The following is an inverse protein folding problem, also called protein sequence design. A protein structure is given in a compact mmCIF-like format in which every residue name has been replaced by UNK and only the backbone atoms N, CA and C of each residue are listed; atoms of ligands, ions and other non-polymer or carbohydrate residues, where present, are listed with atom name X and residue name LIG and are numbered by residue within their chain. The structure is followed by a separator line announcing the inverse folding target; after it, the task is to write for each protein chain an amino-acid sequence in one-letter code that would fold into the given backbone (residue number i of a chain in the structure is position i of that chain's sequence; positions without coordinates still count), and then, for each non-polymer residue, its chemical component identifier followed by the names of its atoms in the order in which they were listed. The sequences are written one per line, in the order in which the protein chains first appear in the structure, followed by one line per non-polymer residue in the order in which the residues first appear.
data_IF_695450300769
#
_entry.id   IF_695450300769
#
_cell.length_a   1.000
_cell.length_b   1.000
_cell.length_c   1.000
_cell.angle_alpha   90.00
_cell.angle_beta   90.00
_cell.angle_gamma   90.00
#
_symmetry.space_group_name_H-M   'P 1'
#
loop_
_entity.id
_entity.type
_entity.pdbx_description
1 polymer ?
#
# COMPACT_ATOMS: atom_id res chain seq x y z
N UNK A 1 53.43 -9.11 -13.48
CA UNK A 1 52.11 -9.73 -13.27
C UNK A 1 51.65 -9.26 -12.09
N UNK A 2 50.42 -8.23 -12.05
CA UNK A 2 49.53 -7.82 -10.64
C UNK A 2 48.42 -9.15 -10.79
N UNK A 3 48.77 -9.86 -9.66
CA UNK A 3 47.69 -11.11 -9.28
C UNK A 3 46.47 -10.70 -9.07
N UNK A 4 45.31 -10.75 -10.04
CA UNK A 4 44.02 -10.53 -9.16
C UNK A 4 43.53 -11.60 -8.78
N UNK A 5 43.60 -10.85 -7.43
CA UNK A 5 42.30 -11.13 -6.03
C UNK A 5 41.25 -12.20 -6.34
N UNK A 6 41.26 -12.84 -6.81
CA UNK A 6 39.73 -13.52 -7.05
C UNK A 6 38.91 -13.75 -5.62
N UNK A 7 39.70 -13.13 -4.61
CA UNK A 7 38.63 -13.52 -3.44
C UNK A 7 37.47 -12.37 -3.03
N UNK A 8 37.24 -11.51 -3.68
CA UNK A 8 36.59 -10.31 -3.06
C UNK A 8 35.68 -10.53 -4.16
N UNK A 9 34.93 -11.04 -5.36
CA UNK A 9 33.83 -11.20 -6.35
C UNK A 9 32.84 -11.67 -5.38
N UNK A 10 32.35 -10.92 -4.40
CA UNK A 10 31.05 -11.32 -3.85
C UNK A 10 30.08 -11.84 -4.75
N UNK A 11 29.61 -13.23 -5.15
CA UNK A 11 28.45 -13.71 -6.06
C UNK A 11 27.53 -13.15 -5.59
N UNK A 12 26.75 -12.24 -6.44
CA UNK A 12 25.15 -11.53 -6.08
C UNK A 12 24.16 -12.27 -6.55
N UNK A 13 23.25 -13.36 -6.12
CA UNK A 13 22.34 -13.63 -7.09
C UNK A 13 21.64 -11.92 -7.47
N UNK A 14 20.90 -12.61 -8.80
CA UNK A 14 19.54 -11.53 -9.58
C UNK A 14 18.27 -11.81 -8.87
N UNK A 15 18.14 -12.58 -8.38
CA UNK A 15 17.00 -12.66 -8.28
C UNK A 15 16.67 -12.56 -6.50
N UNK A 16 15.65 -11.78 -6.00
CA UNK A 16 15.50 -11.49 -4.43
C UNK A 16 14.71 -11.08 -3.32
N UNK A 17 13.89 -11.23 -2.67
CA UNK A 17 13.23 -10.23 -2.10
C UNK A 17 13.45 -9.58 -0.52
N UNK A 18 12.45 -8.56 -0.68
CA UNK A 18 12.60 -7.95 0.72
C UNK A 18 11.57 -7.16 1.21
N UNK A 19 10.96 -7.49 2.48
CA UNK A 19 9.71 -6.94 2.74
C UNK A 19 10.14 -6.10 3.89
N UNK A 20 9.57 -5.03 4.58
CA UNK A 20 9.43 -4.08 5.39
C UNK A 20 7.76 -3.53 6.02
N UNK A 21 8.12 -2.93 6.77
CA UNK A 21 7.08 -2.28 7.49
C UNK A 21 6.46 -1.24 8.19
N UNK A 22 6.09 -0.16 7.96
CA UNK A 22 5.90 1.18 8.54
C UNK A 22 4.33 1.50 9.25
N UNK A 23 4.78 1.08 10.44
CA UNK A 23 3.43 1.69 11.22
C UNK A 23 3.09 3.25 11.08
N UNK A 24 2.02 3.99 10.50
CA UNK A 24 1.76 5.01 11.24
C UNK A 24 0.11 4.67 11.81
N UNK A 25 0.38 6.12 12.35
CA UNK A 25 -1.14 6.58 13.22
C UNK A 25 -2.58 5.81 12.98
N UNK A 26 -2.58 5.84 11.30
CA UNK A 26 -3.81 4.95 11.24
C UNK A 26 -3.72 3.67 10.64
N UNK A 27 -2.73 2.93 10.34
CA UNK A 27 -2.46 1.99 10.11
C UNK A 27 -1.06 0.89 9.93
N UNK A 28 -0.73 0.56 9.40
CA UNK A 28 0.34 0.01 8.93
C UNK A 28 0.70 -0.27 7.05
N UNK A 29 1.46 0.22 6.84
CA UNK A 29 1.97 0.47 5.34
C UNK A 29 2.88 -1.47 5.12
N UNK A 30 2.66 -1.87 4.58
CA UNK A 30 3.50 -2.69 4.05
C UNK A 30 4.20 -2.73 2.74
N UNK A 31 5.23 -2.92 2.53
CA UNK A 31 6.56 -2.87 1.72
C UNK A 31 6.98 -3.79 0.93
N UNK A 32 6.87 -4.40 -0.53
CA UNK A 32 7.67 -5.66 -0.74
C UNK A 32 8.20 -5.10 -1.83
N UNK A 33 9.57 -5.45 -1.76
CA UNK A 33 10.45 -5.65 -2.95
C UNK A 33 10.87 -6.80 -3.56
N UNK A 34 10.23 -7.06 -4.94
CA UNK A 34 11.17 -7.99 -5.02
C UNK A 34 12.28 -7.88 -6.78
N UNK A 35 13.01 -8.80 -6.90
CA UNK A 35 13.67 -8.82 -7.77
C UNK A 35 14.07 -9.79 -8.91
N UNK A 36 13.82 -9.99 -10.02
CA UNK A 36 13.98 -10.77 -10.92
C UNK A 36 15.34 -10.82 -12.17
N UNK A 37 15.58 -11.68 -12.40
CA UNK A 37 16.87 -11.67 -13.54
C UNK A 37 16.62 -10.21 -14.42
N UNK A 38 17.46 -9.46 -15.03
CA UNK A 38 17.31 -8.76 -15.57
C UNK A 38 18.82 -7.43 -15.89
N UNK A 39 19.06 -7.55 -17.25
CA UNK A 39 21.21 -6.67 -17.51
C UNK A 39 20.85 -4.94 -17.21
N UNK A 40 19.74 -4.48 -17.16
CA UNK A 40 19.73 -2.83 -16.04
C UNK A 40 18.48 -3.26 -14.93
N UNK A 41 18.87 -2.01 -14.28
CA UNK A 41 17.91 -1.83 -13.37
C UNK A 41 16.98 -1.24 -13.99
N UNK A 42 15.54 -2.13 -14.15
CA UNK A 42 14.24 -1.72 -14.39
C UNK A 42 13.57 -2.03 -13.46
N UNK A 43 12.61 -0.81 -12.55
CA UNK A 43 12.17 -0.06 -11.59
C UNK A 43 10.54 -0.01 -11.72
N UNK A 44 9.69 -1.06 -11.50
CA UNK A 44 8.29 -1.12 -11.52
C UNK A 44 7.75 -0.35 -9.88
N UNK A 45 7.28 0.36 -9.75
CA UNK A 45 6.44 0.70 -8.81
C UNK A 45 4.41 0.55 -8.70
N UNK A 46 4.52 -0.63 -7.96
CA UNK A 46 3.33 -1.36 -8.39
C UNK A 46 2.18 -0.53 -7.01
N UNK A 47 2.07 0.96 -6.89
CA UNK A 47 1.08 1.14 -6.14
C UNK A 47 0.36 2.03 -6.54
N UNK A 48 -0.59 2.80 -5.82
CA UNK A 48 -1.16 4.02 -6.21
C UNK A 48 -0.67 5.00 -4.58
N UNK A 49 -0.61 4.24 -3.78
CA UNK A 49 -0.23 4.85 -2.52
C UNK A 49 0.99 6.00 -2.26
N UNK A 50 2.01 5.72 -3.35
CA UNK A 50 2.94 6.62 -3.21
C UNK A 50 2.64 7.89 -3.93
N UNK A 51 2.99 8.97 -3.21
CA UNK A 51 3.16 10.11 -4.22
C UNK A 51 3.92 10.00 -5.15
N UNK A 52 3.02 11.08 -6.53
CA UNK A 52 4.30 10.88 -7.59
C UNK A 52 5.62 11.78 -7.70
N UNK A 53 5.39 12.99 -6.71
CA UNK A 53 6.83 13.77 -6.62
C UNK A 53 7.45 12.89 -5.90
N UNK A 54 7.63 12.02 -4.72
CA UNK A 54 8.45 10.78 -4.52
C UNK A 54 8.96 9.93 -5.16
N UNK A 55 8.28 9.80 -6.15
CA UNK A 55 8.23 8.39 -7.29
C UNK A 55 9.48 8.30 -7.34
N UNK A 56 10.06 9.45 -7.96
CA UNK A 56 11.44 9.37 -8.78
C UNK A 56 12.27 9.25 -8.02
N UNK A 57 12.40 9.95 -7.17
CA UNK A 57 13.03 9.85 -5.97
C UNK A 57 13.57 8.32 -5.32
N UNK A 58 12.59 7.59 -5.21
CA UNK A 58 12.45 5.91 -4.98
C UNK A 58 13.25 5.41 -6.11
N UNK A 59 12.64 5.83 -7.37
CA UNK A 59 13.54 5.04 -8.23
C UNK A 59 14.77 4.81 -8.77
N UNK A 60 15.29 6.11 -8.20
CA UNK A 60 16.54 6.52 -8.11
C UNK A 60 17.42 5.90 -7.16
N UNK A 61 16.89 5.66 -5.95
CA UNK A 61 17.45 5.17 -4.91
C UNK A 61 17.80 3.55 -4.88
N UNK A 62 16.15 3.15 -5.61
CA UNK A 62 16.60 1.72 -5.66
C UNK A 62 17.48 1.25 -7.29
N UNK A 63 17.57 2.15 -8.27
CA UNK A 63 18.65 1.66 -9.02
C UNK A 63 20.28 1.92 -8.48
N UNK A 64 20.66 2.70 -7.20
CA UNK A 64 21.81 2.91 -6.94
C UNK A 64 22.11 1.89 -6.36
N UNK A 65 20.87 1.15 -5.39
CA UNK A 65 21.33 0.25 -4.75
C UNK A 65 21.14 -0.54 -5.32
N UNK A 66 20.45 -1.66 -6.44
CA UNK A 66 20.33 -2.49 -6.53
C UNK A 66 20.79 -2.81 -8.15
N UNK A 67 21.58 -1.83 -8.60
CA UNK A 67 22.46 -1.92 -9.80
C UNK A 67 21.89 -2.42 -11.13
N UNK A 68 21.06 -3.50 -11.13
CA UNK A 68 20.55 -4.48 -12.55
C UNK A 68 18.89 -5.18 -11.72
N UNK A 69 18.33 -5.79 -12.80
CA UNK A 69 17.13 -6.58 -12.43
C UNK A 69 16.08 -5.69 -12.70
N UNK A 70 14.87 -6.77 -13.13
CA UNK A 70 13.94 -6.28 -12.72
C UNK A 70 13.27 -6.15 -11.31
N UNK A 71 12.59 -5.01 -11.18
CA UNK A 71 12.52 -5.02 -9.35
C UNK A 71 11.16 -4.11 -9.27
N UNK A 72 10.02 -4.98 -8.71
CA UNK A 72 8.87 -4.52 -8.50
C UNK A 72 8.59 -4.27 -7.10
N UNK A 73 8.14 -3.03 -6.88
CA UNK A 73 7.99 -2.23 -5.46
C UNK A 73 6.09 -2.52 -5.38
N UNK A 74 6.21 -2.78 -4.11
CA UNK A 74 4.78 -3.01 -3.84
C UNK A 74 4.81 -2.16 -2.59
N UNK A 75 3.31 -1.48 -2.68
CA UNK A 75 3.10 -0.75 -1.48
C UNK A 75 1.54 -0.95 -0.79
N UNK A 76 1.18 -1.60 0.20
CA UNK A 76 -0.14 -2.22 0.75
C UNK A 76 -0.14 -1.35 1.89
N UNK A 77 -1.55 -1.15 2.36
CA UNK A 77 -1.91 -0.78 3.10
C UNK A 77 -3.06 -1.04 4.08
N UNK A 78 -2.73 -1.43 5.56
CA UNK A 78 -3.36 -2.02 6.14
C UNK A 78 -4.06 -1.01 7.02
N UNK A 79 -5.27 -0.73 6.97
CA UNK A 79 -5.93 0.17 7.71
C UNK A 79 -5.95 -0.36 9.53
N UNK A 80 -6.12 0.55 10.58
CA UNK A 80 -6.55 0.11 12.02
C UNK A 80 -8.07 0.09 11.40
N UNK A 81 -8.88 -0.16 12.92
CA UNK A 81 -10.14 -0.31 12.92
C UNK A 81 -10.80 0.95 12.83
N UNK A 82 -10.19 1.51 13.22
CA UNK A 82 -10.70 3.25 13.35
C UNK A 82 -11.04 3.98 11.45
N UNK A 83 -10.27 3.78 11.28
CA UNK A 83 -9.72 3.82 9.44
C UNK A 83 -10.30 2.89 8.70
N UNK A 84 -10.93 1.89 8.99
CA UNK A 84 -11.39 0.73 8.31
C UNK A 84 -12.68 1.00 8.53
N UNK A 85 -13.59 1.75 9.49
CA UNK A 85 -14.85 2.17 9.36
C UNK A 85 -15.20 3.17 8.64
N UNK A 86 -16.20 3.06 7.80
CA UNK A 86 -16.90 4.20 7.16
C UNK A 86 -17.19 5.39 7.61
N UNK A 87 -17.14 6.66 7.22
CA UNK A 87 -17.49 7.60 7.49
C UNK A 87 -18.82 8.33 7.28
N UNK A 88 -20.17 8.38 8.10
CA UNK A 88 -21.08 9.24 7.62
C UNK A 88 -20.83 10.32 7.02
N UNK A 89 -21.45 11.07 5.93
CA UNK A 89 -21.31 12.45 5.43
C UNK A 89 -22.69 13.24 6.00
N UNK A 90 -22.43 13.30 6.98
CA UNK A 90 -23.20 14.25 7.80
C UNK A 90 -24.04 15.45 6.78
N UNK A 91 -23.55 15.99 5.82
CA UNK A 91 -24.25 17.38 4.80
C UNK A 91 -24.99 16.62 4.41
N UNK A 92 -24.40 15.43 3.65
CA UNK A 92 -25.28 14.51 2.30
C UNK A 92 -26.56 14.01 3.46
N UNK A 93 -26.50 13.30 4.17
CA UNK A 93 -27.71 12.91 5.41
C UNK A 93 -28.25 13.73 5.32
N UNK A 94 -28.13 15.28 6.16
CA UNK A 94 -29.22 16.33 6.17
C UNK A 94 -29.75 16.96 5.45
N UNK A 95 -29.21 16.76 4.10
CA UNK A 95 -30.37 17.24 2.61
C UNK A 95 -31.31 15.89 2.53
N UNK A 96 -30.85 14.82 2.68
CA UNK A 96 -31.59 13.96 1.75
C UNK A 96 -32.90 13.67 2.98
N UNK A 97 -32.29 13.96 4.18
CA UNK A 97 -33.55 14.48 5.17
C UNK A 97 -34.50 15.18 5.51
N UNK A 98 -33.73 16.10 4.85
CA UNK A 98 -34.88 17.82 4.50
C UNK A 98 -35.77 17.58 3.45
N UNK A 99 -35.22 16.55 2.26
CA UNK A 99 -36.10 16.35 1.25
C UNK A 99 -36.87 15.08 1.15
N UNK A 100 -37.24 14.56 2.40
CA UNK A 100 -37.58 13.29 2.69
C UNK A 100 -38.60 14.19 3.34
N UNK A 101 -38.32 15.12 4.46
CA UNK A 101 -39.22 15.59 5.38
C UNK A 101 -40.71 16.66 4.32
N UNK A 102 -39.95 17.33 3.63
CA UNK A 102 -40.57 17.97 2.27
C UNK A 102 -41.52 16.93 1.37
N UNK A 103 -41.05 16.16 1.15
CA UNK A 103 -41.78 15.09 0.54
C UNK A 103 -43.24 14.57 1.24
N UNK A 104 -42.57 14.09 2.68
CA UNK A 104 -43.74 13.84 3.79
C UNK A 104 -45.25 14.48 4.06
N UNK A 105 -44.37 16.21 3.72
CA UNK A 105 -45.51 17.12 4.42
C UNK A 105 -45.77 16.43 2.87
N UNK A 106 -46.02 16.68 2.05
CA UNK A 106 -46.40 16.72 0.20
C UNK A 106 -47.68 15.72 0.20
N UNK A 107 -47.44 14.22 0.92
CA UNK A 107 -47.76 13.21 0.89
C UNK A 107 -49.00 13.20 2.18
N UNK A 108 -48.55 14.29 3.08
CA UNK A 108 -49.48 13.82 3.94
C UNK A 108 -50.80 14.90 3.75
N UNK A 109 -50.59 15.66 3.04
CA UNK A 109 -51.40 16.74 2.30
C UNK A 109 -52.47 16.32 1.65
N UNK A 110 -52.00 14.66 0.85
CA UNK A 110 -52.62 14.18 -0.37
C UNK A 110 -54.13 12.95 0.61
N UNK A 111 -53.13 12.95 1.99
CA UNK A 111 -54.12 11.89 2.56
C UNK A 111 -54.06 12.22 3.68
N UNK A 112 -54.87 12.67 4.29
CA UNK A 112 -54.93 13.39 5.79
C UNK A 112 -55.66 11.95 6.94
N UNK A 113 -54.63 11.16 7.54
CA UNK A 113 -55.04 9.97 8.60
C UNK A 113 -53.93 9.21 8.69
N UNK A 114 -52.86 9.16 7.40
CA UNK A 114 -51.85 7.74 7.26
C UNK A 114 -50.81 7.72 8.47
N UNK A 115 -50.39 8.67 9.27
CA UNK A 115 -49.31 8.77 10.23
C UNK A 115 -49.46 8.20 11.57
N UNK A 116 -48.78 7.05 11.78
CA UNK A 116 -49.16 6.60 13.29
C UNK A 116 -47.87 6.95 13.41
N UNK A 117 -47.68 7.60 14.89
CA UNK A 117 -46.61 8.28 15.08
C UNK A 117 -46.07 7.64 16.14
N UNK A 118 -44.85 6.91 15.98
CA UNK A 118 -44.19 6.39 17.31
C UNK A 118 -42.53 6.21 17.17
N UNK A 119 -41.98 5.82 17.86
CA UNK A 119 -40.18 5.58 18.13
C UNK A 119 -40.07 4.94 16.80
N UNK A 120 -40.76 4.07 16.14
CA UNK A 120 -40.19 2.83 14.67
C UNK A 120 -39.60 3.90 13.53
N UNK A 121 -40.49 5.28 13.74
CA UNK A 121 -40.28 5.53 12.73
C UNK A 121 -39.15 6.78 12.58
N UNK A 122 -38.55 6.88 13.81
CA UNK A 122 -36.84 7.31 13.87
C UNK A 122 -35.99 6.34 13.35
N UNK A 123 -36.48 5.91 13.68
CA UNK A 123 -35.24 3.94 13.51
C UNK A 123 -35.05 3.47 12.16
N UNK A 124 -36.30 3.51 11.46
CA UNK A 124 -37.08 3.51 10.08
C UNK A 124 -36.10 4.87 8.95
N UNK A 125 -36.13 5.83 9.46
CA UNK A 125 -35.74 6.49 8.95
C UNK A 125 -34.14 7.16 8.87
N UNK A 126 -33.65 6.45 9.80
CA UNK A 126 -32.22 6.66 10.08
C UNK A 126 -31.46 5.66 9.23
N UNK A 127 -31.91 4.24 9.52
CA UNK A 127 -32.13 3.09 8.33
C UNK A 127 -32.39 3.67 7.08
N UNK A 128 -32.83 4.07 6.11
CA UNK A 128 -33.48 4.04 5.30
C UNK A 128 -32.19 5.53 4.70
N UNK A 129 -32.19 6.62 5.47
CA UNK A 129 -30.71 7.61 5.26
C UNK A 129 -29.41 6.97 4.94
N UNK A 130 -29.48 5.66 5.82
CA UNK A 130 -27.86 5.05 5.93
C UNK A 130 -27.78 4.13 4.56
N UNK A 131 -28.78 3.90 3.78
CA UNK A 131 -29.28 3.33 3.05
C UNK A 131 -29.02 4.35 1.50
N UNK A 132 -28.90 5.44 1.47
CA UNK A 132 -28.92 6.26 0.36
C UNK A 132 -27.14 6.53 -0.11
N UNK A 133 -27.08 6.72 -1.85
CA UNK A 133 -26.23 7.10 -2.17
C UNK A 133 -25.98 8.26 -1.47
N UNK A 134 -23.69 7.83 -1.09
CA UNK A 134 -23.33 8.79 -0.83
C UNK A 134 -23.08 9.83 0.57
N UNK A 135 -24.58 9.04 1.66
CA UNK A 135 -24.46 9.32 2.68
C UNK A 135 -23.36 8.44 3.69
N UNK A 136 -22.55 7.09 3.17
CA UNK A 136 -21.69 6.51 3.68
C UNK A 136 -20.52 6.19 2.70
N UNK A 137 -19.66 7.05 3.14
CA UNK A 137 -18.57 7.09 2.06
C UNK A 137 -17.15 6.40 2.63
N UNK A 138 -16.32 6.09 1.84
CA UNK A 138 -15.22 5.79 2.22
C UNK A 138 -14.02 6.87 2.57
N UNK A 139 -13.29 6.82 3.54
CA UNK A 139 -12.32 7.92 3.98
C UNK A 139 -11.10 7.55 2.90
N UNK A 140 -11.03 9.24 1.87
CA UNK A 140 -10.20 9.29 1.06
C UNK A 140 -9.06 10.52 1.95
N UNK A 141 -8.38 9.51 2.81
CA UNK A 141 -7.39 10.17 3.84
C UNK A 141 -6.03 9.91 2.82
N UNK A 142 -4.84 10.74 2.91
CA UNK A 142 -3.90 10.58 2.05
C UNK A 142 -3.34 9.88 3.04
N UNK A 143 -2.86 8.49 2.34
CA UNK A 143 -2.04 7.76 3.49
C UNK A 143 -0.98 8.11 3.80
N UNK A 144 0.09 8.51 2.32
CA UNK A 144 1.58 9.12 2.83
C UNK A 144 1.52 10.36 2.78
N UNK A 145 1.83 11.27 3.35
CA UNK A 145 2.16 12.40 3.80
C UNK A 145 3.29 12.69 4.34
N UNK A 146 3.73 14.42 4.03
CA UNK A 146 4.81 14.22 4.07
C UNK A 146 5.62 14.65 5.69
N UNK A 147 4.71 14.33 6.59
CA UNK A 147 5.30 14.20 7.72
C UNK A 147 5.49 12.87 8.10
N UNK A 148 4.89 11.63 7.84
CA UNK A 148 5.21 10.21 7.97
C UNK A 148 5.98 9.92 6.90
N UNK A 149 6.70 10.56 5.70
CA UNK A 149 7.36 10.24 4.86
C UNK A 149 8.51 9.46 5.06
N UNK A 150 8.90 10.08 5.77
CA UNK A 150 10.76 9.67 6.80
C UNK A 150 10.29 8.09 6.95
N UNK A 151 9.30 7.95 7.59
CA UNK A 151 8.87 6.46 8.09
C UNK A 151 8.56 5.38 7.04
N UNK A 152 7.90 6.26 5.81
CA UNK A 152 8.07 4.94 4.46
C UNK A 152 9.26 5.35 3.73
N UNK A 153 9.97 6.27 3.85
CA UNK A 153 11.25 5.88 3.09
C UNK A 153 12.02 5.12 3.75
N UNK A 154 12.12 4.90 5.37
CA UNK A 154 13.35 4.36 6.45
C UNK A 154 12.62 2.43 5.40
N UNK A 155 11.44 2.29 5.85
CA UNK A 155 10.78 0.97 5.18
C UNK A 155 11.44 0.66 4.30
N UNK A 156 11.48 1.60 2.87
CA UNK A 156 11.51 1.11 1.43
C UNK A 156 13.06 1.08 1.63
N UNK A 157 14.65 1.05 2.50
CA UNK A 157 15.36 0.90 3.21
C UNK A 157 15.68 -0.06 3.50
N UNK A 158 14.85 -0.28 4.29
CA UNK A 158 15.06 -1.59 4.92
C UNK A 158 14.89 -2.76 4.30
N UNK A 159 13.69 -2.93 3.72
CA UNK A 159 13.38 -3.48 2.08
C UNK A 159 14.09 -3.63 1.51
N UNK A 160 14.92 -3.00 0.87
CA UNK A 160 16.13 -3.11 -0.07
C UNK A 160 17.18 -3.69 0.69
N UNK A 161 17.41 -3.32 1.53
CA UNK A 161 18.90 -3.94 2.60
C UNK A 161 18.56 -5.74 2.74
N UNK A 162 17.03 -5.94 3.40
CA UNK A 162 16.78 -7.46 2.77
C UNK A 162 16.64 -7.95 1.59
N UNK A 163 16.37 -8.01 0.80
CA UNK A 163 16.87 -7.94 -0.16
C UNK A 163 18.04 -8.61 -0.71
N UNK A 164 19.14 -7.03 -0.78
CA UNK A 164 20.57 -7.44 -0.97
C UNK A 164 20.92 -8.42 0.07
N UNK A 165 20.96 -8.34 1.02
CA UNK A 165 21.53 -9.61 2.44
C UNK A 165 20.59 -10.87 1.23
N UNK A 166 19.83 -11.33 0.85
CA UNK A 166 19.09 -12.03 0.79
C UNK A 166 19.79 -12.69 -0.26
N UNK A 167 19.90 -11.97 -1.95
CA UNK A 167 20.73 -12.17 -3.03
C UNK A 167 22.24 -11.89 -2.38
N UNK A 168 22.48 -11.57 -1.65
CA UNK A 168 24.06 -11.74 -0.86
C UNK A 168 24.18 -13.44 -0.74
N UNK A 169 23.35 -13.77 0.46
CA UNK A 169 22.99 -15.52 0.80
C UNK A 169 23.06 -16.19 -0.38
N UNK A 170 22.18 -16.23 -1.17
CA UNK A 170 21.53 -16.92 -2.35
C UNK A 170 22.90 -17.25 -3.38
N UNK A 171 23.58 -16.33 -3.65
CA UNK A 171 24.58 -15.69 -4.60
C UNK A 171 26.02 -16.55 -3.86
N UNK A 172 26.06 -16.32 -2.60
CA UNK A 172 27.35 -17.39 -1.91
C UNK A 172 27.08 -18.73 -1.87
N UNK A 173 25.48 -19.52 -1.80
CA UNK A 173 25.31 -20.73 -2.17
C UNK A 173 25.43 -21.01 -3.69
N UNK A 174 25.24 -20.83 -4.24
CA UNK A 174 25.31 -20.56 -6.12
C UNK A 174 26.98 -20.83 -6.28
N UNK A 175 27.57 -19.66 -5.57
CA UNK A 175 29.02 -19.82 -6.05
C UNK A 175 30.11 -20.70 -5.59
N UNK A 176 29.48 -21.43 -4.33
CA UNK A 176 30.18 -22.20 -3.57
C UNK A 176 29.88 -23.82 -4.71
N UNK A 177 28.75 -23.89 -4.55
CA UNK A 177 27.97 -24.97 -5.72
C UNK A 177 29.10 -25.30 -7.33
N UNK A 178 28.85 -24.27 -7.68
CA UNK A 178 29.76 -24.27 -9.10
C UNK A 178 31.14 -24.42 -8.56
N UNK A 179 31.70 -24.03 -7.94
CA UNK A 179 33.35 -24.34 -7.35
C UNK A 179 33.99 -25.33 -7.15
N UNK A 180 32.99 -25.66 -6.33
CA UNK A 180 32.72 -27.66 -5.81
C UNK A 180 32.58 -28.79 -7.19
N UNK A 181 31.75 -27.79 -8.56
CA UNK A 181 31.31 -28.82 -9.51
C UNK A 181 33.10 -28.84 -10.58
N UNK A 182 33.08 -27.41 -10.50
CA UNK A 182 34.58 -27.03 -10.98
C UNK A 182 35.75 -27.90 -10.48
N UNK A 183 35.91 -27.91 -9.16
CA UNK A 183 37.02 -28.61 -8.55
C UNK A 183 37.03 -30.27 -9.33
N UNK A 184 35.92 -30.60 -9.13
CA UNK A 184 35.18 -32.05 -9.68
C UNK A 184 35.71 -32.36 -11.13
N UNK A 185 36.01 -31.36 -11.94
CA UNK A 185 36.22 -31.15 -13.43
C UNK A 185 37.46 -31.55 -13.89
N UNK A 186 38.48 -30.56 -12.55
CA UNK A 186 40.15 -30.32 -12.64
C UNK A 186 40.45 -31.71 -12.22
#
# INVERSE_FOLDING_TARGET
MRGINYTELMVQSMTGYGKAEALLENGKLGIEIRSLNGKSADINIRSSLLPKDKELGVRRKLAEKLQRGTIDLYVNWEPNAVESARRINSDVALEYFRQMNELRKLISYSEPGSLSQGRSEAIDTLSTLLSLPDVIESRKSEIITEENWPLVEKAIDEATDMLIAFRTREGAILGADVSSKVAKIL
#
